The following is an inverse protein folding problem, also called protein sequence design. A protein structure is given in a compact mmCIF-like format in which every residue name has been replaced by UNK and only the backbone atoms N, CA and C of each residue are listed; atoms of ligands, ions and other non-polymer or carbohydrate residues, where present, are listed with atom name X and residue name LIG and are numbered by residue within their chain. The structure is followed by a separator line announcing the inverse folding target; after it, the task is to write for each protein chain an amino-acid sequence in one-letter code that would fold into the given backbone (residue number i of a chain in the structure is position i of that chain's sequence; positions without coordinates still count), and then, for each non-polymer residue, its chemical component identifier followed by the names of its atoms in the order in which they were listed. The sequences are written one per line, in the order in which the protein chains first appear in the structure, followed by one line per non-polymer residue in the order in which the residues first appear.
data_IF_404998036304
#
_entry.id   IF_404998036304
#
_cell.length_a   1.000
_cell.length_b   1.000
_cell.length_c   1.000
_cell.angle_alpha   90.00
_cell.angle_beta   90.00
_cell.angle_gamma   90.00
#
_symmetry.space_group_name_H-M   'P 1'
#
loop_
_entity.id
_entity.type
_entity.pdbx_description
1 polymer ?
#
# COMPACT_ATOMS: atom_id res chain seq x y z
N UNK A 1 19.57 -11.10 5.07
CA UNK A 1 20.06 -9.87 5.64
C UNK A 1 18.72 -9.23 5.72
N UNK A 2 17.47 -9.48 6.70
CA UNK A 2 16.54 -8.47 7.04
C UNK A 2 16.67 -6.83 6.76
N UNK A 3 16.29 -6.13 6.16
CA UNK A 3 16.24 -4.69 5.65
C UNK A 3 15.28 -4.08 5.92
N UNK A 4 14.58 -3.05 6.51
CA UNK A 4 13.35 -1.98 6.90
C UNK A 4 13.36 -1.71 5.49
N UNK A 5 12.12 -1.57 4.81
CA UNK A 5 11.98 -0.78 3.89
C UNK A 5 11.93 0.76 3.77
N UNK A 6 12.39 1.54 4.96
CA UNK A 6 12.63 2.49 5.68
C UNK A 6 13.73 2.62 5.07
N UNK A 7 14.62 1.73 5.34
CA UNK A 7 16.23 1.81 5.58
C UNK A 7 16.79 1.82 4.15
N UNK A 8 15.94 1.43 2.92
CA UNK A 8 16.31 1.24 1.40
C UNK A 8 17.09 2.62 1.11
N UNK A 9 16.70 3.72 1.06
CA UNK A 9 17.06 4.82 0.83
C UNK A 9 18.57 5.08 1.44
N UNK A 10 19.03 4.90 2.47
CA UNK A 10 19.88 5.27 3.21
C UNK A 10 20.99 4.36 2.80
N UNK A 11 20.82 3.28 2.44
CA UNK A 11 21.85 1.91 2.56
C UNK A 11 21.97 2.10 0.75
N UNK A 12 21.45 2.79 -0.63
CA UNK A 12 21.23 3.38 -1.80
C UNK A 12 22.11 4.36 -1.78
N UNK A 13 22.01 5.63 -0.68
CA UNK A 13 23.15 6.55 -1.09
C UNK A 13 24.20 6.35 -0.35
N UNK A 14 24.60 4.90 0.41
CA UNK A 14 25.72 4.51 0.60
C UNK A 14 25.93 3.87 -0.27
N UNK A 15 25.72 3.59 -1.48
CA UNK A 15 26.37 2.50 -2.52
C UNK A 15 26.22 1.31 -2.25
N UNK A 16 25.10 0.86 -1.13
CA UNK A 16 24.81 -0.93 -1.26
C UNK A 16 23.74 -0.89 -2.08
N UNK A 17 24.02 -2.08 -3.04
CA UNK A 17 23.42 -2.97 -3.96
C UNK A 17 22.79 -3.78 -3.31
N UNK A 18 21.88 -3.05 -2.50
CA UNK A 18 20.38 -3.96 -1.49
C UNK A 18 19.19 -3.33 -2.15
N UNK A 19 17.87 -3.99 -2.33
CA UNK A 19 16.94 -3.77 -2.99
C UNK A 19 15.85 -4.20 -1.96
N UNK A 20 14.30 -4.28 -2.11
CA UNK A 20 13.54 -5.37 -1.89
C UNK A 20 12.47 -5.16 -2.41
N UNK A 21 12.41 -6.56 -2.96
CA UNK A 21 11.60 -6.83 -3.98
C UNK A 21 9.88 -6.28 -3.63
N UNK A 22 8.99 -6.00 -4.24
CA UNK A 22 7.62 -6.30 -4.06
C UNK A 22 6.75 -7.04 -4.48
N UNK A 23 5.85 -7.64 -3.89
CA UNK A 23 5.32 -8.84 -4.50
C UNK A 23 3.30 -8.25 -4.46
N UNK A 24 3.05 -7.59 -5.65
CA UNK A 24 1.93 -7.33 -5.62
C UNK A 24 0.95 -8.29 -6.46
N UNK A 25 0.46 -9.05 -5.42
CA UNK A 25 -0.51 -10.33 -5.84
C UNK A 25 -1.27 -10.87 -4.90
N UNK A 26 -2.38 -10.78 -4.90
CA UNK A 26 -3.51 -11.83 -4.16
C UNK A 26 -3.80 -13.53 -4.23
N UNK A 27 -2.51 -13.82 -5.29
CA UNK A 27 -3.02 -15.16 -5.36
C UNK A 27 -2.34 -16.39 -4.55
N UNK A 28 -2.69 -16.85 -3.83
CA UNK A 28 -2.43 -17.70 -2.59
C UNK A 28 -1.24 -18.79 -2.90
N UNK A 29 -1.00 -19.28 -3.85
CA UNK A 29 0.40 -19.89 -4.55
C UNK A 29 1.57 -18.65 -4.70
N UNK A 30 1.26 -17.51 -5.44
CA UNK A 30 2.55 -16.40 -5.04
C UNK A 30 2.87 -15.92 -3.87
N UNK A 31 1.63 -15.97 -2.92
CA UNK A 31 2.21 -15.24 -1.68
C UNK A 31 3.09 -16.75 -1.20
N UNK A 32 2.61 -17.96 -1.38
CA UNK A 32 3.15 -19.64 -0.62
C UNK A 32 5.00 -18.49 -1.05
N UNK A 33 5.03 -18.98 -2.14
CA UNK A 33 6.40 -19.09 -2.66
C UNK A 33 7.08 -17.81 -2.19
N UNK A 34 6.63 -16.55 -2.32
CA UNK A 34 7.13 -15.34 -1.91
C UNK A 34 7.25 -15.68 -0.69
N UNK A 35 6.05 -15.82 0.71
CA UNK A 35 6.93 -16.23 1.90
C UNK A 35 7.95 -17.39 2.40
N UNK A 36 7.80 -18.65 1.56
CA UNK A 36 8.79 -19.53 1.47
C UNK A 36 10.15 -19.03 0.75
N UNK A 37 10.46 -18.42 -0.02
CA UNK A 37 11.79 -17.11 -0.64
C UNK A 37 12.13 -17.10 0.71
N UNK A 38 11.18 -15.78 1.36
CA UNK A 38 11.42 -15.05 2.31
C UNK A 38 12.37 -15.84 4.10
N UNK A 39 11.47 -16.92 4.23
CA UNK A 39 11.80 -17.78 5.31
C UNK A 39 13.42 -18.32 5.06
N UNK A 40 13.58 -19.03 3.77
CA UNK A 40 15.03 -19.81 3.15
C UNK A 40 16.01 -18.38 3.06
N UNK A 41 15.84 -17.63 2.77
CA UNK A 41 16.43 -16.36 2.70
C UNK A 41 17.05 -15.35 3.72
N UNK A 42 16.21 -15.45 4.98
CA UNK A 42 15.59 -14.61 5.90
C UNK A 42 15.98 -12.93 5.28
N UNK A 43 15.16 -13.04 4.56
CA UNK A 43 15.10 -11.37 4.01
C UNK A 43 13.42 -10.99 3.77
N UNK A 44 13.52 -9.85 3.67
CA UNK A 44 11.83 -9.18 3.99
C UNK A 44 10.91 -9.50 3.01
N UNK A 45 9.99 -9.78 3.16
CA UNK A 45 9.10 -10.10 2.49
C UNK A 45 8.00 -8.97 2.39
N UNK A 46 7.90 -8.42 1.52
CA UNK A 46 7.01 -7.14 1.20
C UNK A 46 5.86 -7.48 0.44
N UNK A 47 4.57 -7.56 0.52
CA UNK A 47 3.30 -7.53 0.35
C UNK A 47 2.28 -6.86 -0.24
N UNK A 48 1.95 -6.37 -1.14
CA UNK A 48 1.30 -5.40 -1.79
C UNK A 48 -0.05 -5.82 -2.10
N UNK A 49 -1.02 -4.51 -2.19
CA UNK A 49 -2.28 -5.05 -2.31
C UNK A 49 -2.74 -3.39 -2.86
N UNK A 50 -3.44 -3.85 -4.31
CA UNK A 50 -3.93 -2.66 -4.86
C UNK A 50 -5.24 -2.62 -4.86
N UNK A 51 -5.69 -0.52 -4.53
CA UNK A 51 -6.85 -0.07 -4.06
C UNK A 51 -7.83 -1.11 -4.95
N UNK A 52 -8.15 -1.32 -6.06
CA UNK A 52 -9.14 -2.28 -6.66
C UNK A 52 -9.66 -3.59 -6.11
N UNK A 53 -7.94 -4.14 -5.94
CA UNK A 53 -7.97 -5.92 -5.45
C UNK A 53 -8.68 -5.61 -3.95
N UNK A 54 -8.31 -5.05 -2.65
CA UNK A 54 -8.75 -5.19 -1.71
C UNK A 54 -9.00 -3.38 -1.22
N UNK A 55 -9.76 -3.40 -1.18
CA UNK A 55 -10.22 -2.16 -0.09
C UNK A 55 -11.64 -2.28 0.95
N UNK A 56 -12.08 -1.07 2.02
CA UNK A 56 -13.04 -1.44 2.86
C UNK A 56 -14.07 -1.54 2.65
N UNK A 57 -14.61 -1.84 0.79
CA UNK A 57 -15.82 -2.72 0.98
C UNK A 57 -15.38 -3.81 0.38
N UNK A 58 -14.38 -4.44 0.02
CA UNK A 58 -13.63 -5.40 -0.33
C UNK A 58 -13.19 -5.78 -2.02
N UNK A 59 -13.17 -4.83 -2.46
CA UNK A 59 -12.87 -4.60 -3.78
C UNK A 59 -13.32 -5.70 -4.77
N UNK A 60 -12.45 -6.35 -5.73
CA UNK A 60 -12.64 -7.36 -6.69
C UNK A 60 -12.65 -8.55 -5.91
N UNK A 61 -11.96 -8.99 -5.11
CA UNK A 61 -11.48 -9.84 -4.22
C UNK A 61 -12.62 -10.42 -3.23
N UNK A 62 -13.40 -9.48 -2.84
CA UNK A 62 -14.14 -9.64 -1.39
C UNK A 62 -13.65 -9.54 -0.12
N UNK A 63 -12.13 -8.67 -0.22
CA UNK A 63 -11.34 -8.66 0.95
C UNK A 63 -11.25 -6.94 1.80
N UNK A 64 -11.76 -7.06 2.78
CA UNK A 64 -11.26 -5.81 3.10
C UNK A 64 -9.38 -6.02 3.45
N UNK A 65 -8.80 -4.85 3.93
CA UNK A 65 -7.41 -4.95 4.06
C UNK A 65 -7.37 -5.87 5.91
N UNK A 66 -8.03 -5.90 6.43
CA UNK A 66 -7.76 -6.35 7.64
C UNK A 66 -8.05 -8.35 7.18
N UNK A 67 -9.08 -8.33 6.21
CA UNK A 67 -9.42 -10.11 5.74
C UNK A 67 -7.88 -10.46 4.65
N UNK A 68 -7.61 -9.54 4.09
CA UNK A 68 -5.87 -10.07 3.37
C UNK A 68 -5.06 -9.97 3.95
N UNK A 69 -5.03 -8.83 5.28
CA UNK A 69 -3.85 -9.31 6.21
C UNK A 69 -3.83 -10.62 7.12
N UNK A 70 -4.91 -10.98 7.59
CA UNK A 70 -5.54 -12.60 8.01
C UNK A 70 -4.76 -13.45 7.19
N UNK A 71 -5.52 -13.31 5.79
CA UNK A 71 -5.39 -14.55 4.41
C UNK A 71 -3.15 -14.54 4.64
N UNK A 72 -2.90 -13.23 4.70
CA UNK A 72 -1.02 -13.56 4.45
C UNK A 72 -0.80 -13.95 5.92
N UNK A 73 -1.19 -13.84 6.94
CA UNK A 73 -0.69 -14.71 8.30
C UNK A 73 -0.93 -15.60 8.41
N UNK A 74 -1.92 -16.19 7.94
CA UNK A 74 -2.41 -17.65 8.13
C UNK A 74 -1.68 -18.40 7.02
N UNK A 75 -0.97 -18.16 5.50
CA UNK A 75 -0.20 -18.49 4.71
C UNK A 75 1.48 -18.72 5.45
N UNK A 76 1.73 -17.22 6.18
CA UNK A 76 2.78 -17.10 6.48
C UNK A 76 3.41 -18.38 7.80
N UNK A 77 2.19 -18.74 8.33
CA UNK A 77 2.27 -19.83 9.30
C UNK A 77 2.09 -21.36 8.83
N UNK A 78 1.52 -21.18 7.92
CA UNK A 78 1.42 -22.95 7.10
C UNK A 78 2.60 -22.64 6.17
N UNK A 79 3.88 -22.12 5.92
CA UNK A 79 5.18 -22.01 5.04
C UNK A 79 6.12 -21.76 5.81
N UNK A 80 5.84 -21.43 7.64
CA UNK A 80 6.74 -21.56 8.45
C UNK A 80 7.26 -20.18 8.63
N UNK A 81 6.50 -18.95 7.78
CA UNK A 81 7.95 -17.46 7.75
C UNK A 81 7.70 -16.74 9.22
N UNK A 82 8.31 -16.61 9.54
CA UNK A 82 8.38 -15.72 10.15
C UNK A 82 7.67 -14.12 10.13
N UNK A 83 7.00 -14.25 10.75
CA UNK A 83 5.87 -12.42 11.31
C UNK A 83 6.85 -10.94 10.63
N UNK A 84 7.80 -11.54 11.52
CA UNK A 84 9.07 -10.34 11.33
C UNK A 84 9.46 -9.74 10.14
N UNK A 85 9.53 -10.78 9.17
CA UNK A 85 10.37 -10.37 8.12
C UNK A 85 9.19 -10.19 7.10
N UNK A 86 7.66 -10.02 7.17
CA UNK A 86 6.32 -9.51 6.08
C UNK A 86 6.24 -8.03 6.73
N UNK A 87 6.17 -7.84 5.42
CA UNK A 87 5.24 -6.09 5.40
C UNK A 87 4.69 -6.04 4.74
N UNK A 88 3.56 -5.46 4.84
CA UNK A 88 2.20 -5.27 4.28
C UNK A 88 2.73 -3.77 3.14
N UNK A 89 1.72 -3.62 2.20
CA UNK A 89 2.26 -2.18 1.32
C UNK A 89 0.51 -2.44 0.74
N UNK A 90 0.38 -0.99 0.77
CA UNK A 90 -0.99 -0.58 0.07
C UNK A 90 -0.43 -0.17 -1.62
N UNK A 91 -0.83 -0.21 -2.63
CA UNK A 91 0.01 0.25 -3.69
C UNK A 91 -1.48 0.91 -4.76
N UNK A 92 -1.40 2.88 -5.23
CA UNK A 92 -1.62 3.26 -5.52
C UNK A 92 -3.21 3.76 -4.59
N UNK A 93 -2.91 3.81 -3.58
CA UNK A 93 -4.09 4.28 -2.74
C UNK A 93 -4.30 5.88 -2.71
N UNK A 94 -5.84 5.74 -3.40
CA UNK A 94 -6.26 6.73 -3.72
C UNK A 94 -7.58 6.47 -4.20
N UNK A 95 -8.54 7.75 -4.89
CA UNK A 95 -9.62 7.78 -5.17
C UNK A 95 -10.26 7.22 -6.57
N UNK A 96 -9.18 6.29 -7.23
CA UNK A 96 -9.26 5.73 -8.20
C UNK A 96 -10.17 4.59 -8.65
N UNK A 97 -10.88 4.02 -7.22
CA UNK A 97 -12.21 2.80 -7.56
C UNK A 97 -13.21 3.62 -7.44
N UNK A 98 -13.58 5.40 -7.21
CA UNK A 98 -14.06 5.76 -7.26
C UNK A 98 -14.25 6.86 -8.28
N UNK A 99 -12.99 6.92 -9.12
CA UNK A 99 -12.97 8.05 -10.12
C UNK A 99 -14.36 8.86 -11.05
N UNK A 100 -15.40 7.59 -10.74
CA UNK A 100 -16.66 7.84 -11.51
C UNK A 100 -17.62 8.93 -11.04
N UNK A 101 -17.51 9.07 -9.26
CA UNK A 101 -18.04 9.88 -8.48
C UNK A 101 -16.93 11.53 -8.41
N UNK A 102 -17.93 12.40 -7.63
CA UNK A 102 -17.61 13.61 -7.43
C UNK A 102 -16.01 13.49 -6.79
N UNK A 103 -15.18 14.32 -6.98
CA UNK A 103 -13.58 14.70 -6.09
C UNK A 103 -14.08 14.29 -4.84
N UNK A 104 -15.03 15.04 -3.74
CA UNK A 104 -15.00 14.83 -2.32
C UNK A 104 -15.42 13.95 -1.83
N UNK A 105 -16.63 13.20 -3.22
CA UNK A 105 -16.75 11.35 -2.34
C UNK A 105 -15.70 10.50 -2.69
N UNK A 106 -15.22 10.80 -3.74
CA UNK A 106 -14.14 9.72 -3.67
C UNK A 106 -12.92 10.01 -3.00
N UNK A 107 -12.77 11.04 -2.68
CA UNK A 107 -11.33 11.10 -2.06
C UNK A 107 -11.47 10.81 -0.28
N UNK A 108 -13.41 10.81 0.38
CA UNK A 108 -14.09 10.41 1.47
C UNK A 108 -13.57 9.06 1.18
N UNK A 109 -13.80 8.30 0.36
CA UNK A 109 -13.92 7.00 0.20
C UNK A 109 -12.01 6.50 0.21
N UNK A 110 -11.24 6.99 -0.47
CA UNK A 110 -10.07 7.16 -0.58
C UNK A 110 -9.48 7.08 1.12
N UNK A 111 -9.95 8.10 1.97
CA UNK A 111 -9.66 8.40 3.45
C UNK A 111 -10.03 7.30 4.27
N UNK A 112 -11.14 6.82 3.72
CA UNK A 112 -11.71 5.55 4.20
C UNK A 112 -11.40 4.32 4.01
N UNK A 113 -10.58 4.10 2.81
CA UNK A 113 -9.51 2.58 2.59
C UNK A 113 -8.48 3.02 3.01
N UNK A 114 -7.71 4.12 3.18
CA UNK A 114 -6.51 4.62 3.76
C UNK A 114 -6.52 3.99 5.52
N UNK A 115 -7.23 4.91 6.14
CA UNK A 115 -7.66 3.95 7.62
C UNK A 115 -7.59 2.74 7.84
N UNK A 116 -8.64 1.87 7.24
CA UNK A 116 -8.65 0.93 7.31
C UNK A 116 -7.23 -0.21 6.98
N UNK A 117 -6.23 0.12 5.43
CA UNK A 117 -5.18 -0.25 5.09
C UNK A 117 -4.21 -0.48 6.61
N UNK A 118 -4.00 1.08 7.65
CA UNK A 118 -3.39 1.21 8.50
C UNK A 118 -3.57 0.84 9.66
N UNK A 119 -4.86 0.70 9.97
CA UNK A 119 -5.64 -0.29 11.29
C UNK A 119 -5.32 -1.72 10.99
N UNK A 120 -5.26 -2.27 9.78
CA UNK A 120 -4.56 -3.63 9.22
C UNK A 120 -3.33 -3.71 9.38
N UNK A 121 -2.01 -3.42 10.07
CA UNK A 121 -0.94 -3.07 10.01
C UNK A 121 -0.43 -2.75 8.68
N UNK A 122 -1.25 -2.55 7.23
CA UNK A 122 -0.04 -1.88 6.40
C UNK A 122 0.80 -0.65 6.96
N UNK A 123 2.15 -0.78 6.55
CA UNK A 123 3.06 0.05 7.11
C UNK A 123 3.66 0.37 5.61
N UNK A 124 3.47 0.18 4.41
CA UNK A 124 4.16 0.72 2.89
C UNK A 124 2.97 1.47 2.44
N UNK A 125 2.98 2.74 2.24
CA UNK A 125 1.62 3.34 1.74
C UNK A 125 1.93 4.03 0.42
N UNK A 126 1.67 3.70 -0.97
CA UNK A 126 1.84 3.81 -1.73
C UNK A 126 0.42 5.36 -2.62
N UNK A 127 0.83 6.99 -2.01
CA UNK A 127 -0.62 7.62 -2.23
C UNK A 127 -0.24 8.03 -3.70
N UNK A 128 -1.55 7.64 -4.24
CA UNK A 128 -1.92 8.12 -5.54
C UNK A 128 -3.29 8.70 -6.00
N UNK A 129 -3.31 10.29 -5.88
CA UNK A 129 -4.39 11.02 -6.20
C UNK A 129 -4.11 11.44 -7.50
N UNK A 130 -3.26 11.00 -8.39
CA UNK A 130 -3.26 11.76 -9.72
C UNK A 130 -4.23 11.56 -10.65
N UNK A 131 -5.10 11.11 -10.50
CA UNK A 131 -6.42 10.63 -11.82
C UNK A 131 -7.60 12.02 -11.02
N UNK A 132 -7.89 12.29 -12.33
CA UNK A 132 -9.20 13.12 -12.08
C UNK A 132 -10.30 12.43 -11.73
N UNK A 133 -11.56 13.08 -10.98
CA UNK A 133 -12.68 12.66 -10.50
C UNK A 133 -13.64 12.50 -11.79
N UNK A 134 -14.97 12.80 -11.59
CA UNK A 134 -16.00 13.10 -12.42
C UNK A 134 -16.19 14.53 -12.05
N UNK A 135 -16.02 15.39 -13.32
CA UNK A 135 -15.93 16.92 -13.94
C UNK A 135 -14.67 17.38 -13.67
N UNK A 136 -13.64 16.13 -13.36
CA UNK A 136 -12.51 17.10 -13.34
C UNK A 136 -11.59 16.37 -14.70
N UNK A 137 -10.31 17.13 -15.29
CA UNK A 137 -9.52 16.64 -15.82
C UNK A 137 -9.18 15.40 -16.14
N UNK A 138 -8.73 14.64 -16.89
CA UNK A 138 -8.03 13.10 -16.63
C UNK A 138 -7.02 13.05 -15.67
N UNK A 139 -6.14 14.40 -16.07
CA UNK A 139 -4.62 14.37 -15.76
C UNK A 139 -4.78 15.85 -14.68
N UNK A 140 -4.56 15.97 -13.68
CA UNK A 140 -4.47 16.67 -12.73
C UNK A 140 -3.54 18.10 -12.32
N UNK A 141 -3.51 19.00 -12.16
CA UNK A 141 -2.01 19.92 -11.64
C UNK A 141 -1.42 19.49 -10.16
N UNK A 142 -0.16 19.77 -10.19
CA UNK A 142 0.91 18.78 -9.40
C UNK A 142 0.29 19.60 -7.78
N UNK A 143 -0.12 20.83 -8.08
CA UNK A 143 -0.82 21.50 -6.74
C UNK A 143 -2.14 20.36 -6.03
N UNK A 144 -2.41 20.56 -6.93
CA UNK A 144 -3.92 19.64 -6.57
C UNK A 144 -3.67 17.78 -5.95
N UNK A 145 -2.76 17.43 -6.68
CA UNK A 145 -2.23 16.14 -6.60
C UNK A 145 -1.60 15.83 -5.33
N UNK A 146 -0.43 16.57 -4.83
CA UNK A 146 0.24 17.32 -3.85
C UNK A 146 -0.77 17.03 -2.96
N UNK A 147 -1.77 18.78 -2.72
CA UNK A 147 -2.90 18.50 -1.49
C UNK A 147 -3.51 16.84 -1.75
N UNK A 148 -3.96 16.21 -2.45
CA UNK A 148 -4.77 15.21 -2.15
C UNK A 148 -3.39 14.31 -1.07
N UNK A 149 -2.90 14.02 -1.88
CA UNK A 149 -1.58 13.05 -0.96
C UNK A 149 -1.15 13.38 0.31
N UNK A 150 -1.04 14.54 0.70
CA UNK A 150 -1.23 15.38 1.65
C UNK A 150 -2.25 15.14 2.68
N UNK A 151 -3.64 15.28 2.24
CA UNK A 151 -5.02 14.78 2.98
C UNK A 151 -5.26 13.53 3.14
N UNK A 152 -4.69 12.52 2.29
CA UNK A 152 -4.44 11.03 2.90
C UNK A 152 -3.46 10.58 3.41
N UNK A 153 -2.06 11.41 3.63
CA UNK A 153 -1.34 10.78 4.34
C UNK A 153 -1.81 11.54 5.89
N UNK A 154 -2.36 12.39 5.94
CA UNK A 154 -2.93 13.42 7.56
C UNK A 154 -3.69 11.87 7.99
N UNK A 155 -4.86 11.34 6.86
CA UNK A 155 -5.52 10.32 7.57
C UNK A 155 -4.94 9.09 8.31
N UNK A 156 -3.75 8.76 6.66
CA UNK A 156 -2.76 7.23 7.36
C UNK A 156 -2.08 7.87 8.88
N UNK A 157 -1.29 8.63 9.18
CA UNK A 157 -0.58 9.14 10.41
C UNK A 157 -2.11 9.22 11.72
N UNK A 158 -2.90 9.82 11.45
CA UNK A 158 -4.13 9.61 12.71
C UNK A 158 -4.67 8.37 12.74
N UNK A 159 -4.81 7.54 12.13
CA UNK A 159 -4.96 6.14 12.33
C UNK A 159 -4.31 5.25 12.82
N UNK A 160 -2.74 5.79 12.37
CA UNK A 160 -1.43 4.95 13.13
C UNK A 160 -1.09 5.38 14.17
N UNK A 161 -1.16 6.59 15.19
CA UNK A 161 -1.45 7.53 16.11
C UNK A 161 -2.61 6.52 16.91
N UNK A 162 -3.77 6.60 16.50
CA UNK A 162 -5.15 5.85 17.21
C UNK A 162 -4.64 4.51 17.56
N UNK A 163 -4.07 3.85 16.36
CA UNK A 163 -4.09 2.61 16.52
C UNK A 163 -2.39 2.03 17.41
N UNK A 164 -1.57 3.25 17.86
CA UNK A 164 -0.44 2.67 18.97
C UNK A 164 0.54 2.00 17.77
N UNK A 165 0.15 2.17 16.71
CA UNK A 165 1.38 1.93 15.64
C UNK A 165 2.31 3.14 15.19
N UNK A 166 3.40 2.27 14.33
CA UNK A 166 4.31 3.03 14.25
C UNK A 166 3.66 3.91 12.75
N UNK A 167 4.44 5.16 12.35
CA UNK A 167 4.15 6.05 11.30
C UNK A 167 4.31 5.44 10.06
N UNK A 168 3.42 5.10 8.81
CA UNK A 168 3.72 4.52 7.27
C UNK A 168 5.27 4.94 6.77
N UNK A 169 5.75 4.81 5.89
CA UNK A 169 6.55 4.74 5.24
C UNK A 169 5.79 5.22 3.66
N UNK A 170 5.68 6.52 3.00
CA UNK A 170 4.88 6.84 2.02
C UNK A 170 5.75 6.90 0.55
N UNK A 171 5.32 6.45 -0.47
CA UNK A 171 5.72 6.29 -1.73
C UNK A 171 5.02 7.62 -2.03
N UNK A 172 5.46 8.52 -2.97
CA UNK A 172 4.25 9.32 -4.03
C UNK A 172 4.97 9.03 -5.60
N UNK A 173 3.95 9.66 -6.27
CA UNK A 173 4.35 9.76 -7.80
C UNK A 173 3.25 8.95 -8.48
N UNK A 174 3.51 8.37 -9.79
CA UNK A 174 2.76 7.65 -10.15
C UNK A 174 3.62 7.22 -11.45
N UNK A 175 3.43 6.02 -12.07
CA UNK A 175 4.38 5.71 -13.36
C UNK A 175 3.22 6.04 -14.70
N UNK A 176 1.84 6.09 -14.51
CA UNK A 176 0.88 6.71 -15.62
C UNK A 176 1.61 7.98 -16.17
N UNK A 177 1.86 7.98 -17.12
CA UNK A 177 2.37 9.52 -18.54
C UNK A 177 1.09 10.37 -18.27
N UNK A 178 1.54 11.41 -18.01
CA UNK A 178 0.44 12.96 -18.42
C UNK A 178 -0.02 12.44 -19.49
N UNK A 179 -1.45 12.54 -19.74
CA UNK A 179 -2.27 12.35 -21.19
C UNK A 179 -1.17 13.99 -22.46
N UNK A 180 -0.68 13.68 -23.06
CA UNK A 180 -0.12 14.24 -23.91
C UNK A 180 -0.96 14.99 -25.10
#
# INVERSE_FOLDING_TARGET
MRVGIEDVPALHREGKKIGVTSVCSAHPLVLKAALRHGRETGTTVLIEATCNQVNHLGGYTGMTPADFAAMVEALAAAEQCPQELIVLGGDHLGPNPWRDRPAEEAMAQAGTMIDAYVRAGFRKIHLDASMGCAGEPAALDDHTVAGRAARLAGVAEQAAAQSGGASPVYIIGTEVPPPG
#
